data_IF_169821915011
#
_entry.id   IF_169821915011
#
_cell.length_a   1.000
_cell.length_b   1.000
_cell.length_c   1.000
_cell.angle_alpha   90.00
_cell.angle_beta   90.00
_cell.angle_gamma   90.00
#
_symmetry.space_group_name_H-M   'P 1'
#
loop_
_entity.id
_entity.type
_entity.pdbx_description
1 polymer ?
#
# COMPACT_ATOMS: atom_id res chain seq x y z
N UNK A 1 -2.97 -3.45 -17.05
CA UNK A 1 -2.80 -2.08 -16.93
C UNK A 1 -2.82 -1.52 -15.83
N UNK A 2 -1.63 -0.45 -14.91
CA UNK A 2 -1.69 -0.12 -13.87
C UNK A 2 -3.15 0.99 -13.94
N UNK A 3 -3.84 1.24 -12.94
CA UNK A 3 -5.00 2.48 -13.00
C UNK A 3 -3.88 3.79 -13.49
N UNK A 4 -3.66 3.76 -12.22
CA UNK A 4 -2.86 5.40 -12.59
C UNK A 4 -2.49 5.87 -13.83
N UNK A 5 -1.65 5.24 -14.47
CA UNK A 5 -0.85 5.70 -15.46
C UNK A 5 -1.91 5.29 -16.56
N UNK A 6 -2.87 4.82 -16.80
CA UNK A 6 -4.50 4.25 -17.74
C UNK A 6 -4.96 5.33 -17.67
N UNK A 7 -5.02 6.50 -16.82
CA UNK A 7 -6.29 7.58 -16.63
C UNK A 7 -7.40 7.00 -15.98
N UNK A 8 -7.47 5.84 -15.60
CA UNK A 8 -8.56 5.34 -14.88
C UNK A 8 -8.63 5.36 -13.52
N UNK A 9 -8.58 5.84 -12.64
CA UNK A 9 -8.37 6.57 -11.53
C UNK A 9 -8.34 8.18 -11.27
N UNK A 10 -8.85 8.72 -10.39
CA UNK A 10 -8.32 10.35 -10.14
C UNK A 10 -7.94 9.91 -8.62
N UNK A 11 -6.85 11.09 -7.98
CA UNK A 11 -6.52 10.99 -6.41
C UNK A 11 -6.96 12.44 -6.21
N UNK A 12 -7.49 11.95 -4.89
CA UNK A 12 -7.21 13.28 -3.56
C UNK A 12 -5.90 14.59 -4.11
N UNK A 13 -6.57 16.04 -4.93
CA UNK A 13 -5.27 16.80 -4.93
C UNK A 13 -4.74 17.27 -3.37
N UNK A 14 -3.98 16.30 -3.12
CA UNK A 14 -3.10 16.53 -1.97
C UNK A 14 -2.16 16.92 -2.06
N UNK A 15 -1.03 17.63 -1.71
CA UNK A 15 0.55 17.87 -2.22
C UNK A 15 1.83 16.69 -1.64
N UNK A 16 1.22 16.23 -0.32
CA UNK A 16 1.63 15.37 -0.07
C UNK A 16 2.06 14.50 -0.14
N UNK A 17 0.49 13.50 -0.74
CA UNK A 17 0.40 12.54 -1.83
C UNK A 17 1.00 12.72 -3.00
N UNK A 18 1.05 13.83 -3.69
CA UNK A 18 1.84 14.03 -4.94
C UNK A 18 3.17 14.02 -4.95
N UNK A 19 3.52 14.67 -3.77
CA UNK A 19 5.33 14.75 -3.45
C UNK A 19 5.66 13.26 -3.31
N UNK A 20 4.97 12.36 -2.42
CA UNK A 20 5.20 11.00 -1.86
C UNK A 20 5.18 9.81 -2.90
N UNK A 21 4.44 9.97 -4.17
CA UNK A 21 3.82 9.39 -5.26
C UNK A 21 5.35 9.44 -6.66
N UNK A 22 5.49 11.16 -6.57
CA UNK A 22 6.76 11.17 -7.49
C UNK A 22 7.98 11.35 -7.01
N UNK A 23 8.14 10.57 -5.39
CA UNK A 23 9.49 10.12 -4.43
C UNK A 23 9.61 9.03 -4.78
N UNK A 24 8.85 8.56 -5.61
CA UNK A 24 9.22 6.96 -5.86
C UNK A 24 10.34 6.41 -6.47
N UNK A 25 11.56 5.25 -6.26
CA UNK A 25 12.32 5.23 -7.08
C UNK A 25 12.42 3.64 -7.51
N UNK A 26 13.10 3.78 -8.43
CA UNK A 26 13.03 1.88 -8.78
C UNK A 26 14.84 1.77 -9.28
N UNK A 27 14.91 1.23 -8.09
CA UNK A 27 16.20 -0.07 -8.09
C UNK A 27 16.39 -1.26 -7.94
N UNK A 28 17.17 -1.55 -9.37
CA UNK A 28 17.67 -3.01 -9.69
C UNK A 28 18.89 -3.01 -9.02
N UNK A 29 18.20 -4.71 -8.05
CA UNK A 29 19.61 -5.16 -7.41
C UNK A 29 20.62 -6.19 -8.68
N UNK A 30 21.98 -6.31 -8.65
CA UNK A 30 22.71 -7.48 -9.21
C UNK A 30 21.70 -8.71 -9.62
N UNK A 31 20.97 -8.88 -8.82
CA UNK A 31 20.41 -10.62 -9.39
C UNK A 31 18.99 -10.61 -10.10
N UNK A 32 18.66 -9.12 -10.17
CA UNK A 32 17.65 -8.54 -11.64
C UNK A 32 15.91 -8.46 -10.82
N UNK A 33 16.37 -8.50 -9.00
CA UNK A 33 15.15 -7.89 -8.76
C UNK A 33 15.05 -6.66 -8.73
N UNK A 34 13.87 -6.11 -9.03
CA UNK A 34 13.98 -4.27 -8.89
C UNK A 34 13.20 -4.63 -7.63
N UNK A 35 13.44 -3.54 -6.97
CA UNK A 35 12.83 -2.57 -5.96
C UNK A 35 12.49 -1.06 -6.42
N UNK A 36 10.89 -0.94 -5.79
CA UNK A 36 10.16 0.42 -6.23
C UNK A 36 9.59 0.64 -4.56
N UNK A 37 10.58 1.63 -3.87
CA UNK A 37 10.50 2.45 -2.92
C UNK A 37 11.04 3.83 -2.98
N UNK A 38 10.65 4.27 -1.43
CA UNK A 38 10.86 5.47 -1.54
C UNK A 38 12.04 5.91 -0.66
N UNK A 39 12.91 6.78 -1.01
CA UNK A 39 14.61 7.25 -0.12
C UNK A 39 14.43 6.98 0.95
N UNK A 40 15.27 6.52 1.35
CA UNK A 40 15.85 6.05 3.70
C UNK A 40 15.46 7.88 4.34
N UNK A 41 14.48 7.08 5.09
CA UNK A 41 13.52 8.63 5.90
C UNK A 41 12.76 9.46 5.16
N UNK A 42 12.06 9.06 4.17
CA UNK A 42 11.21 9.83 3.30
C UNK A 42 9.66 8.88 3.81
N UNK A 43 8.31 9.64 3.96
CA UNK A 43 7.33 9.32 4.34
C UNK A 43 6.40 8.54 2.90
N UNK A 44 5.86 7.85 2.92
CA UNK A 44 5.03 6.79 2.12
C UNK A 44 3.89 6.52 2.72
N UNK A 45 3.35 6.92 3.93
CA UNK A 45 2.23 6.71 4.05
C UNK A 45 0.40 7.18 3.66
N UNK A 46 0.61 8.35 2.66
CA UNK A 46 -0.84 8.54 1.57
C UNK A 46 -0.30 7.63 0.61
N UNK A 47 0.87 7.67 -0.03
CA UNK A 47 1.11 7.08 -1.20
C UNK A 47 0.67 5.37 -1.35
N UNK A 48 1.14 4.57 -0.02
CA UNK A 48 0.76 3.01 0.17
C UNK A 48 -0.87 3.26 0.78
N UNK A 49 -1.78 4.19 1.55
CA UNK A 49 -3.45 4.52 1.66
C UNK A 49 -3.70 4.29 0.58
N UNK A 50 -3.34 5.02 -0.31
CA UNK A 50 -3.73 5.41 -1.85
C UNK A 50 -4.02 4.31 -2.43
N UNK A 51 -2.39 3.25 -2.73
CA UNK A 51 -2.51 2.45 -3.79
C UNK A 51 -3.47 1.11 -2.90
N UNK A 52 -3.23 1.08 -1.67
CA UNK A 52 -4.71 0.22 -0.80
C UNK A 52 -6.09 0.29 -1.55
N UNK A 53 -6.17 1.23 -1.58
CA UNK A 53 -7.38 1.72 -2.00
C UNK A 53 -8.15 1.33 -3.21
N UNK A 54 -6.99 1.73 -4.15
CA UNK A 54 -7.33 1.23 -5.48
C UNK A 54 -7.05 -0.30 -6.00
N UNK A 55 -5.96 -1.18 -5.20
CA UNK A 55 -6.07 -2.51 -5.16
C UNK A 55 -7.61 -3.80 -4.26
N UNK A 56 -7.97 -2.63 -3.65
CA UNK A 56 -9.01 -3.02 -3.08
C UNK A 56 -10.48 -3.01 -4.28
N UNK A 57 -10.71 -1.52 -5.04
CA UNK A 57 -11.21 -1.80 -5.82
C UNK A 57 -10.76 -2.01 -7.09
N UNK A 58 -9.93 -2.57 -7.65
CA UNK A 58 -9.75 -3.63 -8.50
C UNK A 58 -10.34 -4.84 -8.51
N UNK A 59 -11.06 -5.29 -6.89
CA UNK A 59 -10.98 -6.43 -6.35
C UNK A 59 -9.97 -7.30 -6.57
N UNK A 60 -9.24 -7.13 -6.41
CA UNK A 60 -7.82 -8.12 -6.18
C UNK A 60 -7.68 -8.86 -5.02
N UNK A 61 -7.64 -10.07 -5.50
CA UNK A 61 -8.07 -11.23 -4.17
C UNK A 61 -7.40 -10.90 -3.37
N UNK A 62 -5.94 -10.60 -3.20
CA UNK A 62 -4.70 -10.18 -2.22
C UNK A 62 -5.10 -9.29 -0.92
N UNK A 63 -6.13 -7.99 -1.76
CA UNK A 63 -6.96 -6.80 -0.42
C UNK A 63 -7.93 -7.99 0.10
N UNK A 64 -9.04 -8.57 -0.60
CA UNK A 64 -9.90 -9.20 0.04
C UNK A 64 -9.29 -10.24 1.58
N UNK A 65 -8.27 -11.35 0.72
CA UNK A 65 -7.23 -12.15 1.95
C UNK A 65 -6.93 -11.41 3.11
N UNK A 66 -6.07 -10.16 2.61
CA UNK A 66 -6.13 -9.00 4.15
C UNK A 66 -7.14 -8.62 4.43
N UNK A 67 -8.07 -8.37 4.04
CA UNK A 67 -9.24 -7.86 5.11
C UNK A 67 -10.14 -9.03 5.92
N UNK A 68 -10.23 -10.41 4.84
CA UNK A 68 -10.71 -11.48 5.80
C UNK A 68 -9.44 -11.55 7.16
N UNK A 69 -8.45 -11.67 6.47
CA UNK A 69 -7.14 -12.21 7.69
C UNK A 69 -7.29 -10.95 8.97
N UNK A 70 -7.53 -9.90 8.65
CA UNK A 70 -7.21 -9.01 9.93
C UNK A 70 -9.15 -8.98 10.61
N UNK A 71 -10.17 -9.01 9.33
CA UNK A 71 -11.28 -9.03 10.34
C UNK A 71 -11.56 -10.44 10.98
N UNK A 72 -10.68 -11.53 10.68
CA UNK A 72 -10.75 -12.84 11.35
C UNK A 72 -9.88 -12.50 12.78
N UNK A 73 -8.92 -11.87 12.49
CA UNK A 73 -7.74 -11.69 13.52
C UNK A 73 -8.34 -10.31 14.61
N UNK A 74 -9.26 -9.72 14.23
CA UNK A 74 -10.16 -8.28 14.98
C UNK A 74 -11.43 -8.82 15.63
N UNK A 75 -12.22 -10.20 15.22
CA UNK A 75 -13.19 -10.95 15.56
C UNK A 75 -12.20 -12.39 16.39
N UNK A 76 -11.26 -12.55 16.53
CA UNK A 76 -10.22 -13.10 17.34
C UNK A 76 -9.57 -12.71 18.48
N UNK A 77 -9.66 -11.79 18.22
CA UNK A 77 -8.75 -10.30 19.02
C UNK A 77 -9.62 -9.55 20.26
N UNK A 78 -10.69 -9.83 20.28
CA UNK A 78 -11.12 -8.73 21.69
C UNK A 78 -10.49 -9.20 22.91
N UNK A 79 -9.11 -9.38 22.68
CA UNK A 79 -7.63 -9.06 23.88
C UNK A 79 -6.46 -8.44 23.07
N UNK A 80 -6.88 -7.10 23.09
CA UNK A 80 -5.67 -6.51 23.87
C UNK A 80 -4.48 -6.02 22.99
N UNK A 81 -4.41 -5.45 21.28
CA UNK A 81 -3.75 -4.98 20.41
C UNK A 81 -4.41 -4.26 19.28
N UNK A 82 -3.87 -2.64 19.89
CA UNK A 82 -4.32 -1.65 18.26
C UNK A 82 -3.96 -2.34 17.16
N UNK A 83 -4.78 -1.96 16.11
CA UNK A 83 -4.58 -2.38 14.58
C UNK A 83 -3.64 -1.36 14.20
N UNK A 84 -2.64 -1.91 13.73
CA UNK A 84 -1.38 -1.11 14.14
C UNK A 84 -0.04 -2.07 14.53
N UNK A 85 0.10 -2.70 15.11
CA UNK A 85 0.89 -3.60 16.40
C UNK A 85 1.44 -4.42 15.56
N UNK A 86 1.00 -4.96 14.92
CA UNK A 86 1.10 -5.82 13.87
C UNK A 86 2.15 -5.86 12.16
N UNK A 87 3.13 -5.98 12.28
CA UNK A 87 3.62 -5.02 10.77
C UNK A 87 3.11 -6.97 9.59
N UNK A 88 2.51 -6.25 8.78
CA UNK A 88 1.93 -6.95 7.07
C UNK A 88 2.90 -8.10 7.38
N UNK A 89 2.63 -9.68 6.83
CA UNK A 89 3.26 -10.59 6.51
C UNK A 89 3.89 -10.11 5.41
N UNK A 90 5.57 -10.85 5.52
CA UNK A 90 6.29 -10.56 4.67
C UNK A 90 5.86 -11.42 3.44
#
# INVERSE_FOLDING_TARGET
MPLLNSGRCELLDHLRLHAQLLGLERRTARGGRDSIDHVPGSHDDLANAAAGALLGQQGNGLFLLYQREYEARCAAGAAGGRPGDTPPPV
#
